data_IF_724425867628
#
_entry.id   IF_724425867628
#
_cell.length_a   1.000
_cell.length_b   1.000
_cell.length_c   1.000
_cell.angle_alpha   90.00
_cell.angle_beta   90.00
_cell.angle_gamma   90.00
#
_symmetry.space_group_name_H-M   'P 1'
#
loop_
_entity.id
_entity.type
_entity.pdbx_description
1 polymer ?
#
# COMPACT_ATOMS: atom_id res chain seq x y z
N UNK A 1 -50.15 26.31 -20.20
CA UNK A 1 -48.99 27.30 -19.20
C UNK A 1 -48.23 26.20 -17.81
N UNK A 2 -47.56 26.32 -17.56
CA UNK A 2 -46.19 25.32 -17.06
C UNK A 2 -46.34 24.06 -16.69
N UNK A 3 -46.06 22.87 -17.47
CA UNK A 3 -45.21 21.36 -16.37
C UNK A 3 -44.15 21.82 -15.69
N UNK A 4 -44.34 22.08 -14.48
CA UNK A 4 -42.75 21.41 -13.70
C UNK A 4 -42.10 20.32 -13.74
N UNK A 5 -41.02 19.89 -14.43
CA UNK A 5 -40.18 18.86 -14.54
C UNK A 5 -39.19 19.05 -13.22
N UNK A 6 -39.57 18.06 -12.48
CA UNK A 6 -38.02 18.13 -11.26
C UNK A 6 -37.11 17.05 -11.85
N UNK A 7 -36.10 18.19 -12.20
CA UNK A 7 -34.82 17.58 -12.25
C UNK A 7 -33.82 18.10 -10.93
N UNK A 8 -33.14 16.54 -10.64
CA UNK A 8 -32.14 17.01 -9.40
C UNK A 8 -31.25 17.31 -9.87
N UNK A 9 -30.96 18.63 -9.40
CA UNK A 9 -29.61 19.09 -9.12
C UNK A 9 -28.88 18.19 -8.59
N UNK A 10 -27.85 17.73 -9.11
CA UNK A 10 -27.00 17.28 -8.34
C UNK A 10 -25.91 18.04 -8.46
N UNK A 11 -25.92 19.28 -7.58
CA UNK A 11 -24.16 20.12 -7.16
C UNK A 11 -23.15 19.73 -7.54
N UNK A 12 -22.42 19.76 -9.00
CA UNK A 12 -21.41 19.32 -9.08
C UNK A 12 -20.32 20.28 -8.36
N UNK A 13 -19.83 19.82 -7.38
CA UNK A 13 -18.70 20.21 -6.51
C UNK A 13 -17.32 19.85 -7.70
N UNK A 14 -16.81 20.50 -8.58
CA UNK A 14 -15.91 20.37 -9.23
C UNK A 14 -15.03 20.18 -8.29
N UNK A 15 -14.26 18.93 -8.15
CA UNK A 15 -13.26 18.49 -7.43
C UNK A 15 -11.62 19.00 -8.34
N UNK A 16 -11.43 20.43 -7.96
CA UNK A 16 -10.12 20.92 -8.48
C UNK A 16 -9.17 19.37 -8.03
N UNK A 17 -9.13 18.72 -9.29
CA UNK A 17 -8.11 17.91 -9.48
C UNK A 17 -6.41 18.26 -8.93
N UNK A 18 -6.50 18.09 -7.63
CA UNK A 18 -5.35 18.15 -7.31
C UNK A 18 -4.47 17.09 -7.88
N UNK A 19 -3.86 17.10 -9.11
CA UNK A 19 -2.83 16.29 -9.25
C UNK A 19 -1.06 16.12 -8.76
N UNK A 20 -1.22 15.35 -7.76
CA UNK A 20 -0.14 14.40 -7.74
C UNK A 20 -0.43 13.19 -6.67
N UNK A 21 -0.30 12.20 -7.51
CA UNK A 21 -0.61 11.41 -6.38
C UNK A 21 -2.01 10.18 -6.60
N UNK A 22 -2.47 9.39 -5.67
CA UNK A 22 -3.79 8.52 -6.36
C UNK A 22 -4.82 9.41 -6.06
N UNK A 23 -4.62 11.05 -5.49
CA UNK A 23 -6.27 11.33 -5.94
C UNK A 23 -6.89 11.64 -4.40
N UNK A 24 -6.36 11.26 -3.58
CA UNK A 24 -6.72 11.25 -2.21
C UNK A 24 -6.54 12.44 -1.85
N UNK A 25 -7.10 12.74 -0.31
CA UNK A 25 -7.11 13.90 0.68
C UNK A 25 -5.75 14.43 1.59
N UNK A 26 -5.08 13.16 1.40
CA UNK A 26 -3.88 12.79 2.06
C UNK A 26 -2.67 13.77 1.51
N UNK A 27 -1.70 14.29 2.62
CA UNK A 27 -1.01 14.72 1.69
C UNK A 27 0.37 14.15 2.50
N UNK A 28 0.64 13.31 3.22
CA UNK A 28 0.99 12.46 3.93
C UNK A 28 0.63 11.31 4.08
N UNK A 29 0.65 10.44 5.38
CA UNK A 29 0.05 9.49 6.00
C UNK A 29 -1.57 9.35 5.83
N UNK A 30 -2.82 8.84 5.94
CA UNK A 30 -3.64 8.95 6.27
C UNK A 30 -3.98 7.56 7.77
N UNK A 31 -4.81 7.99 8.39
CA UNK A 31 -5.23 7.23 9.20
C UNK A 31 -5.45 5.41 8.81
N UNK A 32 -5.24 5.10 9.58
CA UNK A 32 -5.12 3.84 9.11
C UNK A 32 -6.90 2.96 8.57
N UNK A 33 -6.98 2.45 7.48
CA UNK A 33 -8.55 2.04 7.47
C UNK A 33 -9.26 3.57 6.85
N UNK A 34 -8.69 4.42 6.49
CA UNK A 34 -9.31 5.25 5.94
C UNK A 34 -9.94 5.24 4.52
N UNK A 35 -9.59 3.93 4.11
CA UNK A 35 -10.33 3.87 2.49
C UNK A 35 -10.84 2.26 2.75
N UNK A 36 -11.02 1.31 1.74
CA UNK A 36 -12.40 0.45 1.83
C UNK A 36 -10.97 -1.05 2.23
N UNK A 37 -11.37 -1.83 2.78
CA UNK A 37 -10.01 -2.59 2.59
C UNK A 37 -10.13 -4.45 1.41
N UNK A 38 -9.33 -4.12 1.41
CA UNK A 38 -9.60 -5.77 0.33
C UNK A 38 -10.43 -7.08 0.30
N UNK A 39 -10.86 -7.57 -0.42
CA UNK A 39 -11.62 -9.19 -0.20
C UNK A 39 -10.80 -9.80 0.69
N UNK A 40 -10.27 -9.57 1.80
CA UNK A 40 -9.42 -10.21 2.67
C UNK A 40 -9.41 -9.37 4.13
N UNK A 41 -10.41 -7.97 4.14
CA UNK A 41 -10.56 -7.42 4.93
C UNK A 41 -9.27 -6.90 5.59
N UNK A 42 -8.28 -6.94 4.80
CA UNK A 42 -7.01 -5.81 5.20
C UNK A 42 -6.39 -4.82 4.08
N UNK A 43 -6.65 -3.48 5.27
CA UNK A 43 -6.83 -2.27 5.44
C UNK A 43 -5.29 -1.90 4.43
N UNK A 44 -5.01 -0.65 3.68
CA UNK A 44 -4.03 -0.38 3.87
C UNK A 44 -2.67 -0.98 2.81
N UNK A 45 -3.06 -2.34 2.25
CA UNK A 45 -1.65 -2.68 1.45
C UNK A 45 -1.32 -2.68 0.37
N UNK A 46 -1.93 -1.00 0.02
CA UNK A 46 -1.53 -0.90 -1.09
C UNK A 46 -1.83 0.90 -1.18
N UNK A 47 -0.43 1.39 -0.39
CA UNK A 47 -0.38 3.09 -0.43
C UNK A 47 -0.14 3.16 1.01
N UNK A 48 -0.25 4.20 1.82
CA UNK A 48 0.49 4.57 2.89
C UNK A 48 1.30 4.73 3.32
N UNK A 49 2.27 3.49 3.54
CA UNK A 49 3.83 3.49 3.84
C UNK A 49 3.54 2.18 3.40
N UNK A 50 5.07 1.93 2.94
CA UNK A 50 5.93 0.88 2.85
C UNK A 50 5.55 -0.08 4.12
N UNK A 51 5.61 -1.50 3.39
CA UNK A 51 5.57 -2.22 5.39
C UNK A 51 7.09 -3.02 4.92
N UNK A 52 7.28 -3.30 6.14
CA UNK A 52 8.85 -4.53 5.80
C UNK A 52 8.35 -5.46 6.31
N UNK A 53 9.13 -6.37 5.63
CA UNK A 53 9.08 -7.68 5.36
C UNK A 53 10.21 -8.92 6.23
N UNK A 54 10.29 -9.31 6.46
CA UNK A 54 11.28 -10.26 7.59
C UNK A 54 12.35 -10.86 6.32
N UNK A 55 11.33 -11.28 5.16
CA UNK A 55 12.96 -11.73 3.85
C UNK A 55 13.48 -11.05 3.50
N UNK A 56 14.96 -11.98 3.37
CA UNK A 56 16.19 -11.30 2.82
C UNK A 56 16.09 -10.53 1.19
N UNK A 57 16.63 -9.98 0.62
CA UNK A 57 16.71 -9.79 -0.72
C UNK A 57 17.03 -10.71 -1.97
N UNK A 58 16.01 -11.22 -2.24
CA UNK A 58 16.85 -11.98 -3.56
C UNK A 58 16.20 -11.13 -4.73
N UNK A 59 17.04 -11.48 -6.01
CA UNK A 59 17.09 -10.27 -7.36
C UNK A 59 16.13 -11.02 -8.24
N UNK A 60 15.38 -12.49 -7.75
CA UNK A 60 14.07 -12.83 -8.55
C UNK A 60 13.19 -13.74 -7.35
N UNK A 61 12.78 -14.38 -8.12
CA UNK A 61 11.84 -15.66 -7.10
C UNK A 61 12.12 -17.12 -7.54
N UNK A 62 13.11 -17.01 -8.35
CA UNK A 62 13.63 -18.65 -8.86
C UNK A 62 14.35 -19.44 -7.49
N UNK A 63 13.06 -20.30 -6.89
CA UNK A 63 14.26 -20.95 -5.52
C UNK A 63 13.51 -20.61 -4.06
N UNK A 64 12.23 -19.68 -4.58
CA UNK A 64 11.32 -18.70 -3.28
C UNK A 64 10.93 -19.89 -2.83
N UNK A 65 10.75 -20.17 -1.49
CA UNK A 65 9.47 -21.04 -0.72
C UNK A 65 8.30 -20.89 -1.18
N UNK A 66 7.27 -22.10 -1.16
CA UNK A 66 5.99 -21.70 -1.53
C UNK A 66 5.27 -21.81 -0.46
N UNK A 67 5.81 -22.34 0.93
CA UNK A 67 4.95 -22.59 1.86
C UNK A 67 4.47 -21.38 2.75
N UNK A 68 4.84 -20.03 2.25
CA UNK A 68 5.16 -19.06 3.37
C UNK A 68 6.08 -19.32 4.20
N UNK A 69 6.85 -19.94 4.13
CA UNK A 69 8.26 -19.38 5.31
C UNK A 69 8.97 -18.22 4.81
N UNK A 70 9.41 -17.17 5.75
CA UNK A 70 10.57 -16.13 5.33
C UNK A 70 12.00 -16.78 4.59
N UNK A 71 11.31 -16.13 3.35
CA UNK A 71 12.95 -16.38 2.33
C UNK A 71 14.16 -15.88 2.99
N UNK A 72 15.57 -16.92 3.66
CA UNK A 72 16.55 -16.30 4.13
C UNK A 72 17.61 -16.61 3.16
N UNK A 73 18.75 -16.24 3.03
CA UNK A 73 19.87 -16.51 2.74
C UNK A 73 19.91 -15.63 1.30
N UNK A 74 19.22 -14.66 0.76
CA UNK A 74 19.47 -13.85 -0.07
C UNK A 74 20.30 -12.40 0.95
N UNK A 75 20.56 -11.31 -0.08
CA UNK A 75 21.08 -10.72 1.07
C UNK A 75 20.69 -9.82 1.85
N UNK A 76 21.53 -10.88 2.87
CA UNK A 76 21.12 -10.19 4.44
C UNK A 76 21.16 -8.62 4.96
N UNK A 77 21.89 -7.61 4.33
CA UNK A 77 21.79 -6.28 4.64
C UNK A 77 20.56 -6.16 4.28
N UNK A 78 19.50 -6.27 3.54
CA UNK A 78 18.57 -5.54 2.96
C UNK A 78 17.13 -6.42 3.21
N UNK A 79 16.44 -5.74 3.91
CA UNK A 79 15.01 -6.09 3.92
C UNK A 79 13.85 -6.39 2.73
N UNK A 80 13.34 -6.44 2.45
CA UNK A 80 12.35 -6.10 1.07
C UNK A 80 10.74 -5.33 2.59
N UNK A 81 10.56 -4.79 1.06
CA UNK A 81 9.35 -4.01 1.62
C UNK A 81 8.27 -3.85 0.44
N UNK A 82 6.65 -3.68 0.77
CA UNK A 82 6.32 -4.28 0.22
C UNK A 82 4.89 -3.11 0.35
N UNK A 83 3.82 -2.35 -1.02
CA UNK A 83 2.70 -1.93 -0.49
C UNK A 83 3.06 -0.54 -1.42
N UNK A 84 4.32 0.36 -1.43
CA UNK A 84 4.20 1.86 -1.77
C UNK A 84 4.04 2.06 -0.28
N UNK A 85 4.32 3.58 -0.82
CA UNK A 85 3.57 4.53 0.63
C UNK A 85 3.17 6.12 -0.07
N UNK A 86 2.64 7.44 0.86
CA UNK A 86 2.38 8.59 0.86
C UNK A 86 2.78 9.20 -0.44
N UNK A 87 4.18 8.77 -0.48
CA UNK A 87 5.23 9.96 -1.15
C UNK A 87 5.51 9.07 -2.64
N UNK A 88 5.19 7.92 -2.85
CA UNK A 88 5.25 7.55 -4.25
C UNK A 88 4.29 7.08 -5.19
N UNK A 89 5.16 6.99 -6.79
CA UNK A 89 4.02 6.98 -7.48
C UNK A 89 3.41 5.99 -7.83
N UNK A 90 1.78 5.70 -8.11
CA UNK A 90 1.39 4.77 -7.74
C UNK A 90 1.46 3.34 -8.38
N UNK A 91 2.47 3.25 -9.36
CA UNK A 91 2.74 2.24 -9.96
C UNK A 91 3.79 1.05 -8.78
N UNK A 92 4.05 1.89 -7.60
CA UNK A 92 5.03 1.39 -6.35
C UNK A 92 4.13 0.55 -5.61
N UNK A 93 2.60 0.70 -5.35
CA UNK A 93 1.94 0.39 -4.84
C UNK A 93 0.79 -0.99 -5.27
N UNK A 94 1.13 -1.85 -6.96
CA UNK A 94 0.85 -2.50 -6.86
C UNK A 94 1.64 -3.89 -6.66
N UNK A 95 0.22 -4.88 -6.13
CA UNK A 95 0.60 -5.81 -5.21
C UNK A 95 1.73 -7.00 -5.51
N UNK A 96 2.39 -6.97 -6.58
CA UNK A 96 2.96 -7.60 -6.98
C UNK A 96 4.75 -6.55 -7.04
N UNK A 97 4.78 -5.00 -6.69
CA UNK A 97 6.03 -4.88 -6.49
C UNK A 97 6.51 -4.84 -5.25
N UNK A 98 8.32 -5.03 -5.51
CA UNK A 98 8.76 -5.38 -4.16
C UNK A 98 9.87 -4.41 -4.41
N UNK A 99 10.10 -3.58 -3.35
CA UNK A 99 11.61 -3.30 -3.12
C UNK A 99 12.61 -3.37 -2.39
N UNK A 100 13.65 -2.68 -2.07
CA UNK A 100 14.19 -3.20 -0.85
C UNK A 100 15.39 -2.25 -0.21
N UNK A 101 15.54 -2.04 1.31
CA UNK A 101 16.28 -1.18 1.88
C UNK A 101 16.84 -1.72 2.75
N UNK A 102 18.01 -1.02 3.22
CA UNK A 102 18.78 -1.60 4.45
C UNK A 102 18.03 -1.72 6.04
N UNK A 103 18.49 -3.20 6.20
CA UNK A 103 17.51 -3.03 7.50
C UNK A 103 17.97 -2.27 8.73
N UNK A 104 18.54 -1.71 8.37
CA UNK A 104 19.09 -0.28 9.50
C UNK A 104 18.67 0.83 9.72
N UNK A 105 18.07 1.09 8.45
CA UNK A 105 17.29 2.42 8.26
C UNK A 105 15.80 2.84 8.26
N UNK A 106 15.29 4.31 8.86
CA UNK A 106 14.45 4.22 9.27
C UNK A 106 13.51 5.62 8.16
N UNK A 107 12.53 5.24 7.53
CA UNK A 107 11.66 6.54 7.04
C UNK A 107 10.67 6.84 7.67
N UNK A 108 9.96 8.26 7.56
CA UNK A 108 8.89 8.35 7.64
C UNK A 108 7.48 7.46 7.17
N UNK A 109 8.00 7.36 5.86
CA UNK A 109 6.86 6.41 4.92
C UNK A 109 7.32 5.00 4.64
N UNK A 110 7.72 4.25 6.17
CA UNK A 110 8.00 3.02 6.12
C UNK A 110 7.43 2.87 7.79
N UNK A 111 6.68 1.90 7.79
CA UNK A 111 6.14 1.06 8.67
C UNK A 111 6.16 -0.64 8.70
N UNK A 112 5.33 -1.29 9.49
CA UNK A 112 4.84 -2.66 9.46
C UNK A 112 3.42 -3.22 9.88
N UNK A 113 3.42 -4.23 9.49
CA UNK A 113 2.14 -5.21 9.68
C UNK A 113 2.82 -6.17 10.66
N UNK A 114 2.19 -6.95 11.48
CA UNK A 114 2.44 -7.89 12.47
C UNK A 114 1.56 -9.17 11.71
N UNK A 115 2.52 -9.68 11.86
CA UNK A 115 1.65 -11.50 11.90
C UNK A 115 1.36 -12.30 13.05
N UNK A 116 0.64 -13.14 13.63
CA UNK A 116 0.84 -14.64 14.16
C UNK A 116 -0.18 -15.41 13.92
N UNK A 117 0.95 -16.34 13.26
CA UNK A 117 0.36 -17.84 13.47
C UNK A 117 -0.81 -18.03 13.66
N UNK A 118 -1.70 -19.07 13.22
CA UNK A 118 -2.37 -19.72 13.99
C UNK A 118 -2.04 -21.38 14.42
N UNK A 119 -2.08 -20.92 15.69
CA UNK A 119 -1.95 -22.40 16.86
C UNK A 119 -3.23 -23.13 16.62
N UNK A 120 -3.04 -24.29 16.20
CA UNK A 120 -4.47 -25.48 15.50
C UNK A 120 -3.40 -26.65 16.32
#
# INVERSE_FOLDING_TARGET
>A
MRRKNGILLLKSRQLKRLKFGCGDRFKYTAPVGSFAPNPFGIYDTVGNVWEWCADSWHPSYKGAPSDGQVWRGGNENYRVLRGGSWVNPPGNARSANRVRYYSVVRYDSYGFRVFRGADF
#
